data_IF_995054875716
#
_entry.id   IF_995054875716
#
_cell.length_a   1.000
_cell.length_b   1.000
_cell.length_c   1.000
_cell.angle_alpha   90.00
_cell.angle_beta   90.00
_cell.angle_gamma   90.00
#
_symmetry.space_group_name_H-M   'P 1'
#
loop_
_entity.id
_entity.type
_entity.pdbx_description
1 polymer ?
#
# COMPACT_ATOMS: atom_id res chain seq x y z
N UNK A 1 -0.98 11.42 0.45
CA UNK A 1 -1.14 11.21 -0.75
C UNK A 1 -2.42 12.11 -1.22
N UNK A 2 -3.44 11.22 -1.04
CA UNK A 2 -4.64 11.89 -1.09
C UNK A 2 -5.05 13.73 -0.84
N UNK A 3 -4.82 13.90 0.34
CA UNK A 3 -4.37 15.30 1.32
C UNK A 3 -4.26 16.38 0.07
N UNK A 4 -2.83 15.83 -0.52
CA UNK A 4 -1.65 16.58 -1.23
C UNK A 4 -2.30 16.60 -2.13
N UNK A 5 -3.19 15.73 -3.08
CA UNK A 5 -3.66 15.62 -4.58
C UNK A 5 -4.78 16.99 -3.91
N UNK A 6 -5.64 16.49 -3.14
CA UNK A 6 -6.82 17.75 -2.96
C UNK A 6 -6.45 19.28 -3.06
N UNK A 7 -5.27 19.77 -2.04
CA UNK A 7 -5.09 20.56 -2.00
C UNK A 7 -3.74 21.11 -2.98
N UNK A 8 -3.50 20.12 -4.34
CA UNK A 8 -2.87 20.79 -5.37
C UNK A 8 -4.29 20.93 -6.26
N UNK A 9 -5.29 20.46 -6.18
CA UNK A 9 -6.18 20.48 -7.10
C UNK A 9 -6.88 21.64 -6.92
N UNK A 10 -7.17 21.76 -5.36
CA UNK A 10 -7.92 23.39 -5.31
C UNK A 10 -7.11 24.70 -5.62
N UNK A 11 -5.58 24.52 -5.35
CA UNK A 11 -4.81 25.53 -6.23
C UNK A 11 -4.47 25.64 -7.59
N UNK A 12 -4.98 24.63 -8.50
CA UNK A 12 -4.96 24.70 -9.84
C UNK A 12 -6.04 25.10 -10.39
N UNK A 13 -7.43 24.91 -9.52
CA UNK A 13 -9.07 25.57 -10.21
C UNK A 13 -8.41 27.10 -10.15
N UNK A 14 -8.05 27.53 -9.27
CA UNK A 14 -8.15 29.18 -9.39
C UNK A 14 -7.51 29.42 -10.39
N UNK A 15 -6.04 28.66 -10.20
CA UNK A 15 -5.40 29.37 -11.31
C UNK A 15 -6.09 29.16 -12.79
N UNK A 16 -6.82 28.10 -13.18
CA UNK A 16 -7.52 27.64 -14.51
C UNK A 16 -8.50 29.41 -14.39
N UNK A 17 -9.11 29.42 -13.26
CA UNK A 17 -10.17 30.49 -13.44
C UNK A 17 -9.15 31.93 -13.99
N UNK A 18 -8.31 32.28 -13.35
CA UNK A 18 -7.62 33.49 -13.42
C UNK A 18 -6.97 33.03 -15.31
N UNK A 19 -6.99 32.06 -15.92
CA UNK A 19 -6.60 31.82 -16.67
C UNK A 19 -7.60 32.07 -17.87
N UNK A 20 -8.73 32.10 -17.58
CA UNK A 20 -10.09 31.82 -18.24
C UNK A 20 -10.48 33.25 -18.33
N UNK A 21 -9.90 34.05 -17.05
CA UNK A 21 -10.08 35.72 -17.30
C UNK A 21 -9.47 35.96 -18.42
N UNK A 22 -7.72 35.45 -19.10
CA UNK A 22 -7.57 36.34 -19.89
C UNK A 22 -8.30 36.54 -21.25
N UNK A 23 -7.80 37.12 -22.10
CA UNK A 23 -8.10 37.22 -23.63
C UNK A 23 -7.20 36.61 -24.17
N UNK A 24 -6.93 35.67 -25.36
CA UNK A 24 -6.03 34.84 -25.65
C UNK A 24 -5.11 35.82 -26.59
N UNK A 25 -6.00 36.46 -27.19
CA UNK A 25 -5.33 37.39 -28.38
C UNK A 25 -4.24 38.99 -27.95
N UNK A 26 -4.78 39.65 -27.09
CA UNK A 26 -4.24 40.55 -25.99
C UNK A 26 -3.24 40.29 -24.94
N UNK A 27 -3.30 39.11 -23.96
CA UNK A 27 -3.20 39.28 -22.84
C UNK A 27 -2.18 37.74 -23.08
N UNK A 28 -1.46 37.79 -24.12
CA UNK A 28 -0.71 36.29 -24.27
C UNK A 28 0.70 36.89 -23.58
N UNK A 29 0.93 37.47 -23.19
CA UNK A 29 2.37 38.16 -22.43
C UNK A 29 2.56 37.56 -21.14
N UNK A 30 0.83 38.55 -20.67
CA UNK A 30 0.49 37.82 -19.13
C UNK A 30 0.09 36.72 -18.90
N UNK A 31 -0.45 35.71 -19.51
CA UNK A 31 -0.73 34.00 -19.36
C UNK A 31 1.02 33.88 -19.65
N UNK A 32 1.49 33.38 -20.32
CA UNK A 32 3.24 33.26 -20.19
C UNK A 32 3.95 33.23 -19.18
N UNK A 33 3.51 34.68 -18.57
CA UNK A 33 4.07 35.18 -17.00
C UNK A 33 3.59 34.14 -16.28
N UNK A 34 2.14 33.85 -16.29
CA UNK A 34 1.12 33.49 -15.41
C UNK A 34 1.54 31.63 -15.69
N UNK A 35 1.30 31.20 -16.64
CA UNK A 35 2.27 29.72 -16.85
C UNK A 35 3.79 29.70 -16.10
N UNK A 36 4.40 30.71 -16.35
CA UNK A 36 5.80 30.15 -15.65
C UNK A 36 5.56 30.54 -14.37
N UNK A 37 5.12 31.30 -13.23
CA UNK A 37 4.55 31.23 -12.28
C UNK A 37 4.20 30.18 -11.87
N UNK A 38 2.91 29.68 -12.17
CA UNK A 38 2.70 28.29 -11.92
C UNK A 38 3.57 27.41 -11.84
N UNK A 39 4.36 27.32 -12.96
CA UNK A 39 5.01 26.19 -13.32
C UNK A 39 6.13 26.36 -11.90
N UNK A 40 6.79 27.64 -11.37
CA UNK A 40 7.55 26.95 -10.64
C UNK A 40 6.70 26.84 -9.28
N UNK A 41 5.62 27.20 -9.50
CA UNK A 41 4.62 26.56 -8.14
C UNK A 41 4.42 24.92 -8.34
N UNK A 42 4.07 24.50 -9.43
CA UNK A 42 3.14 23.06 -9.28
C UNK A 42 4.58 22.20 -9.35
N UNK A 43 5.54 22.67 -10.23
CA UNK A 43 6.77 21.41 -10.22
C UNK A 43 7.16 20.98 -9.32
N UNK A 44 7.72 22.08 -7.87
CA UNK A 44 8.37 21.28 -6.79
C UNK A 44 7.49 20.45 -5.95
N UNK A 45 5.78 21.15 -6.14
CA UNK A 45 4.62 20.13 -5.90
C UNK A 45 4.85 18.89 -5.65
N UNK A 46 4.81 18.86 -7.49
CA UNK A 46 4.69 17.51 -7.73
C UNK A 46 5.56 16.42 -7.87
N UNK A 47 6.98 17.20 -7.81
CA UNK A 47 7.67 16.49 -7.57
C UNK A 47 8.08 16.03 -5.87
N UNK A 48 7.62 16.83 -4.80
CA UNK A 48 7.58 16.31 -3.35
C UNK A 48 6.11 15.09 -3.51
N UNK A 49 4.86 14.83 -4.22
CA UNK A 49 4.36 14.67 -4.47
C UNK A 49 5.44 13.10 -5.26
N UNK A 50 5.41 12.83 -6.27
CA UNK A 50 5.93 11.63 -6.56
C UNK A 50 7.38 11.27 -5.79
N UNK A 51 7.50 11.98 -4.84
CA UNK A 51 8.81 11.38 -4.00
C UNK A 51 7.82 10.85 -2.86
N UNK A 52 6.57 10.62 -2.38
CA UNK A 52 5.64 10.63 -1.48
C UNK A 52 4.94 9.14 -2.26
N UNK A 53 4.60 9.26 -3.19
CA UNK A 53 4.13 7.69 -3.59
C UNK A 53 5.27 6.80 -3.87
N UNK A 54 6.26 7.19 -4.33
CA UNK A 54 7.66 6.09 -4.37
C UNK A 54 8.21 5.74 -3.02
N UNK A 55 7.85 6.39 -1.97
CA UNK A 55 8.26 6.32 -0.53
C UNK A 55 7.17 5.14 0.18
N UNK A 56 6.13 5.02 -0.50
CA UNK A 56 4.70 4.28 -0.03
C UNK A 56 5.04 3.50 0.74
N UNK A 57 4.89 3.38 2.54
CA UNK A 57 5.08 2.50 3.05
C UNK A 57 4.08 1.44 3.45
N UNK A 58 2.98 1.37 2.75
CA UNK A 58 2.06 0.11 2.84
C UNK A 58 2.70 -1.02 2.47
N UNK A 59 2.41 -1.94 3.28
CA UNK A 59 2.70 -3.31 2.72
C UNK A 59 1.62 -4.41 3.27
N UNK A 60 1.59 -5.10 2.61
CA UNK A 60 0.24 -6.57 2.94
C UNK A 60 1.12 -7.86 2.45
N UNK A 61 0.41 -9.22 3.02
CA UNK A 61 0.43 -10.39 3.04
C UNK A 61 -0.29 -10.69 2.34
N UNK A 62 -1.30 -10.34 1.05
CA UNK A 62 -2.66 -10.38 0.25
C UNK A 62 -2.00 -10.23 -0.99
N UNK A 63 -1.58 -10.87 -2.14
CA UNK A 63 -1.37 -10.51 -3.22
C UNK A 63 -1.89 -9.82 -4.27
N UNK A 64 -3.07 -9.91 -4.04
CA UNK A 64 -4.26 -9.15 -4.52
C UNK A 64 -4.41 -8.14 -4.14
N UNK A 65 -4.53 -7.68 -2.96
CA UNK A 65 -4.77 -6.38 -2.60
C UNK A 65 -3.74 -5.79 -2.67
N UNK A 66 -2.31 -6.17 -2.49
CA UNK A 66 -1.18 -5.54 -3.06
C UNK A 66 -0.94 -5.28 -4.21
N UNK A 67 -1.23 -5.79 -5.21
CA UNK A 67 -1.29 -5.76 -6.73
C UNK A 67 -2.63 -4.40 -6.64
N UNK A 68 -4.02 -4.34 -6.68
CA UNK A 68 -4.41 -3.04 -6.43
C UNK A 68 -3.84 -1.68 -5.87
N UNK A 69 -3.42 -2.11 -4.88
CA UNK A 69 -3.11 -0.87 -4.23
C UNK A 69 -1.60 -0.24 -5.37
N UNK A 70 -0.73 -1.57 -5.90
CA UNK A 70 0.55 -0.99 -6.77
C UNK A 70 -0.16 -0.12 -7.91
N UNK A 71 -1.41 -0.96 -8.84
CA UNK A 71 -1.97 -0.49 -9.79
C UNK A 71 -2.64 0.89 -9.74
N UNK A 72 -3.03 1.56 -8.35
CA UNK A 72 -3.91 2.58 -8.04
C UNK A 72 -2.79 3.65 -7.72
N UNK A 73 -1.94 3.17 -7.28
CA UNK A 73 -0.12 4.60 -6.85
C UNK A 73 0.40 4.75 -7.95
N UNK A 74 0.55 3.51 -9.20
CA UNK A 74 0.92 3.39 -10.34
C UNK A 74 0.22 4.54 -11.49
N UNK A 75 -1.31 4.90 -11.35
CA UNK A 75 -2.09 5.21 -12.54
C UNK A 75 -1.77 6.60 -11.83
N UNK A 76 -2.04 6.78 -10.82
CA UNK A 76 -1.52 8.53 -9.66
C UNK A 76 -0.39 9.17 -10.40
N UNK A 77 1.11 8.08 -10.00
CA UNK A 77 2.31 8.16 -10.45
C UNK A 77 2.44 8.50 -11.48
N UNK A 78 2.02 8.31 -12.88
CA UNK A 78 1.93 8.19 -14.10
C UNK A 78 1.18 9.72 -14.75
N UNK A 79 -0.17 10.06 -13.98
CA UNK A 79 -0.47 11.17 -14.09
C UNK A 79 0.36 12.57 -14.06
N UNK A 80 1.06 12.50 -12.81
CA UNK A 80 1.35 13.28 -11.70
C UNK A 80 3.12 13.62 -12.42
N UNK A 81 3.53 12.63 -12.95
CA UNK A 81 4.72 12.65 -13.81
C UNK A 81 4.15 13.40 -14.98
N UNK A 82 3.29 12.95 -15.93
CA UNK A 82 2.91 13.34 -17.31
C UNK A 82 2.63 14.52 -16.93
N UNK A 83 1.82 15.76 -16.25
CA UNK A 83 1.38 16.54 -15.34
C UNK A 83 2.83 17.67 -15.26
N UNK A 84 3.99 16.95 -14.55
CA UNK A 84 5.39 17.61 -14.21
C UNK A 84 5.80 18.06 -15.48
N UNK A 85 5.77 16.49 -16.15
CA UNK A 85 6.92 16.91 -17.64
C UNK A 85 6.17 18.11 -18.68
N UNK A 86 4.65 18.18 -18.86
CA UNK A 86 4.27 19.05 -19.80
C UNK A 86 4.64 20.48 -18.77
N UNK A 87 3.70 20.74 -17.42
CA UNK A 87 4.30 22.29 -17.12
C UNK A 87 5.87 22.55 -17.06
N UNK A 88 6.58 22.09 -16.75
CA UNK A 88 7.88 22.01 -16.97
C UNK A 88 8.64 22.88 -18.78
N UNK A 89 7.97 22.14 -19.65
CA UNK A 89 8.10 21.85 -20.34
C UNK A 89 7.84 23.34 -21.33
N UNK A 90 6.37 23.60 -21.09
CA UNK A 90 5.92 24.51 -21.58
C UNK A 90 6.16 25.77 -20.93
N UNK A 91 6.97 25.96 -19.83
CA UNK A 91 7.11 27.18 -18.59
C UNK A 91 7.81 28.04 -19.55
N UNK A 92 8.74 28.17 -20.58
CA UNK A 92 9.17 29.10 -21.28
C UNK A 92 8.68 29.61 -22.94
N UNK A 93 7.84 28.35 -23.12
CA UNK A 93 7.10 28.81 -24.46
C UNK A 93 5.85 27.74 -24.63
N UNK A 94 4.60 28.86 -24.48
CA UNK A 94 3.10 28.30 -24.52
C UNK A 94 2.24 27.84 -25.40
N UNK A 95 3.33 27.89 -26.88
CA UNK A 95 2.72 27.87 -28.27
C UNK A 95 2.01 26.88 -28.30
N UNK A 96 0.86 25.92 -29.09
CA UNK A 96 0.36 25.05 -29.33
C UNK A 96 1.40 23.98 -29.90
N UNK A 97 2.72 24.44 -30.65
CA UNK A 97 3.56 23.64 -31.11
C UNK A 97 4.20 22.76 -30.33
N UNK A 98 4.84 23.76 -29.33
CA UNK A 98 5.65 23.46 -28.42
C UNK A 98 5.19 22.57 -27.56
N UNK A 99 3.61 22.72 -27.01
CA UNK A 99 2.63 21.96 -25.94
C UNK A 99 2.72 20.27 -26.63
N UNK A 100 2.60 20.08 -27.98
CA UNK A 100 2.38 18.93 -28.63
C UNK A 100 3.23 17.98 -28.63
N UNK A 101 4.65 18.53 -29.32
CA UNK A 101 5.93 18.47 -28.55
C UNK A 101 6.64 17.96 -27.52
N UNK A 102 6.14 18.37 -26.40
CA UNK A 102 6.77 18.12 -25.48
C UNK A 102 5.33 17.04 -24.90
N UNK A 103 4.33 17.08 -25.11
CA UNK A 103 3.01 15.58 -24.80
C UNK A 103 3.96 14.53 -25.42
N UNK A 104 4.74 15.01 -26.36
CA UNK A 104 4.69 13.29 -27.48
C UNK A 104 6.07 12.97 -26.69
N UNK A 105 6.86 13.82 -26.67
CA UNK A 105 8.21 13.60 -25.68
C UNK A 105 8.15 12.79 -24.48
N UNK A 106 7.48 12.42 -24.45
CA UNK A 106 7.44 12.47 -22.66
C UNK A 106 7.11 10.56 -22.58
N UNK A 107 7.98 10.26 -21.73
CA UNK A 107 8.14 8.73 -21.28
C UNK A 107 7.66 9.03 -19.89
N UNK A 108 6.97 7.23 -20.10
CA UNK A 108 6.61 6.66 -18.36
C UNK A 108 7.79 6.20 -17.56
N UNK A 109 7.79 7.47 -16.57
CA UNK A 109 8.90 6.96 -16.38
C UNK A 109 9.07 5.13 -14.82
N UNK A 110 10.13 4.09 -14.26
CA UNK A 110 10.12 3.18 -14.10
C UNK A 110 9.54 3.47 -12.86
N UNK A 111 7.80 2.81 -12.42
CA UNK A 111 7.71 2.28 -11.25
C UNK A 111 8.28 1.36 -10.43
N UNK A 112 9.13 1.77 -9.03
CA UNK A 112 9.42 0.67 -8.53
C UNK A 112 8.86 0.62 -6.80
N UNK A 113 7.53 0.68 -7.17
CA UNK A 113 6.74 0.84 -5.50
C UNK A 113 6.26 -1.08 -5.17
N UNK A 114 6.81 -1.21 -3.92
CA UNK A 114 6.80 -2.85 -3.53
C UNK A 114 5.86 -2.47 -2.48
N UNK A 115 4.54 -3.22 -2.74
CA UNK A 115 3.76 -3.20 -1.27
C UNK A 115 3.28 -4.99 -0.94
N UNK A 116 3.93 -5.93 -1.75
CA UNK A 116 3.42 -7.11 -1.66
C UNK A 116 5.45 -7.36 -0.58
N UNK A 117 4.89 -8.25 0.67
CA UNK A 117 5.71 -8.67 1.40
C UNK A 117 5.66 -10.28 1.18
N UNK A 118 6.22 -10.59 0.41
CA UNK A 118 6.41 -12.74 0.35
C UNK A 118 6.97 -12.73 2.12
N UNK A 119 6.70 -13.36 2.95
CA UNK A 119 6.84 -14.39 3.86
C UNK A 119 8.14 -14.78 4.27
N UNK A 120 8.65 -14.58 3.33
CA UNK A 120 10.18 -15.23 3.11
C UNK A 120 11.57 -14.16 4.10
N UNK A 121 10.78 -12.60 4.58
CA UNK A 121 11.83 -11.65 5.23
C UNK A 121 10.82 -11.69 6.30
N UNK A 122 10.04 -12.31 6.80
CA UNK A 122 9.92 -12.28 8.19
C UNK A 122 11.34 -12.95 8.55
N UNK A 123 12.25 -12.51 9.24
CA UNK A 123 12.83 -12.77 10.14
C UNK A 123 12.06 -14.06 10.36
N UNK A 124 12.78 -15.47 10.34
CA UNK A 124 12.66 -16.94 11.13
C UNK A 124 12.54 -16.76 12.93
N UNK A 125 10.79 -15.77 12.84
CA UNK A 125 10.58 -16.44 14.35
C UNK A 125 10.83 -17.78 14.71
N UNK A 126 11.76 -17.25 15.69
CA UNK A 126 12.42 -19.00 15.95
C UNK A 126 11.22 -19.45 16.47
N UNK A 127 10.52 -20.22 15.83
CA UNK A 127 9.66 -21.28 16.11
C UNK A 127 10.35 -22.85 16.49
N UNK A 128 10.66 -23.34 17.57
CA UNK A 128 10.96 -24.93 17.87
C UNK A 128 10.08 -26.16 17.08
N UNK A 129 9.12 -25.55 16.85
CA UNK A 129 8.13 -26.05 16.20
C UNK A 129 7.42 -25.61 14.68
N UNK A 130 8.25 -25.58 13.48
CA UNK A 130 7.84 -25.34 12.80
C UNK A 130 7.43 -26.04 11.76
N UNK A 131 6.90 -27.48 11.92
CA UNK A 131 5.31 -28.25 11.66
C UNK A 131 4.59 -27.40 12.22
N UNK A 132 4.28 -27.67 13.29
CA UNK A 132 2.93 -27.00 13.92
C UNK A 132 2.50 -25.85 13.51
N UNK A 133 4.02 -24.54 13.33
CA UNK A 133 3.43 -23.32 12.32
C UNK A 133 2.60 -23.55 11.95
N UNK A 134 3.39 -24.47 10.68
CA UNK A 134 2.71 -24.85 9.21
C UNK A 134 1.26 -25.42 8.91
N UNK A 135 1.01 -26.10 10.06
CA UNK A 135 -0.46 -26.60 10.14
C UNK A 135 -1.45 -25.72 10.56
N UNK A 136 -0.85 -24.72 11.71
CA UNK A 136 -1.77 -23.24 12.46
C UNK A 136 -2.26 -22.56 11.22
N UNK A 137 -0.73 -22.25 10.51
CA UNK A 137 -1.16 -21.38 9.27
C UNK A 137 -1.91 -21.75 8.30
N UNK A 138 -1.31 -23.09 7.87
CA UNK A 138 -2.54 -23.36 6.44
C UNK A 138 -4.26 -23.24 6.94
N UNK A 139 -4.70 -24.07 8.66
CA UNK A 139 -5.99 -23.79 9.00
C UNK A 139 -6.50 -23.25 8.87
N UNK A 140 -5.31 -21.74 9.40
CA UNK A 140 -6.45 -20.78 9.31
C UNK A 140 -6.48 -19.85 8.01
N UNK A 141 -5.36 -20.15 7.33
CA UNK A 141 -5.75 -19.37 5.85
C UNK A 141 -7.16 -20.22 5.27
N UNK A 142 -7.39 -21.85 5.27
CA UNK A 142 -8.67 -22.26 5.01
C UNK A 142 -9.59 -21.85 5.91
N UNK A 143 -9.42 -21.65 6.69
CA UNK A 143 -10.66 -20.56 7.31
C UNK A 143 -11.02 -19.56 6.95
N UNK A 144 -9.97 -18.49 6.64
CA UNK A 144 -10.39 -17.29 6.31
C UNK A 144 -10.70 -17.21 4.65
N UNK A 145 -10.25 -18.45 4.16
CA UNK A 145 -10.61 -18.55 2.44
C UNK A 145 -11.94 -18.88 2.46
N UNK A 146 -12.57 -19.57 2.80
CA UNK A 146 -13.82 -20.22 3.17
C UNK A 146 -14.79 -19.04 3.88
N UNK A 147 -14.62 -18.18 4.24
CA UNK A 147 -15.21 -17.42 5.43
C UNK A 147 -15.28 -15.69 4.41
N UNK A 148 -14.54 -15.82 3.37
CA UNK A 148 -14.25 -14.49 3.15
C UNK A 148 -13.83 -13.39 4.20
N UNK A 149 -12.47 -13.98 4.65
CA UNK A 149 -12.03 -12.98 6.35
C UNK A 149 -10.65 -12.99 5.93
N UNK A 150 -9.98 -11.20 6.03
CA UNK A 150 -8.49 -11.56 5.87
C UNK A 150 -7.92 -12.28 7.38
N UNK A 151 -6.74 -12.78 6.88
CA UNK A 151 -5.83 -13.90 7.90
C UNK A 151 -5.56 -13.00 9.06
N UNK A 152 -5.39 -11.98 9.20
CA UNK A 152 -4.88 -10.66 9.72
C UNK A 152 -5.98 -10.83 11.34
N UNK A 153 -7.46 -10.68 10.93
CA UNK A 153 -8.45 -10.67 11.60
C UNK A 153 -8.56 -11.72 12.64
N UNK A 154 -8.39 -13.03 11.50
CA UNK A 154 -8.07 -14.19 12.62
C UNK A 154 -6.99 -14.32 14.03
N UNK A 155 -5.62 -14.31 12.79
CA UNK A 155 -4.36 -14.28 14.21
C UNK A 155 -3.53 -13.72 13.08
N UNK A 156 -2.51 -13.35 13.77
CA UNK A 156 -0.65 -12.55 13.22
C UNK A 156 -0.40 -13.80 13.02
N UNK A 157 0.83 -13.19 12.68
CA UNK A 157 1.84 -15.02 12.33
C UNK A 157 2.57 -14.64 13.69
N UNK A 158 2.82 -13.70 14.06
CA UNK A 158 3.63 -14.00 15.66
C UNK A 158 2.52 -14.51 16.83
N UNK A 159 1.58 -15.09 16.77
CA UNK A 159 0.43 -15.12 17.46
C UNK A 159 0.52 -16.51 17.20
N UNK A 160 0.84 -17.01 15.90
CA UNK A 160 0.74 -18.35 15.63
C UNK A 160 2.00 -18.88 15.89
N UNK A 161 3.13 -18.15 16.06
CA UNK A 161 4.60 -18.61 16.26
C UNK A 161 4.53 -18.78 17.55
N UNK A 162 3.52 -18.08 18.41
CA UNK A 162 3.91 -17.98 20.43
C UNK A 162 2.75 -19.31 20.54
N UNK A 163 2.02 -19.55 19.97
CA UNK A 163 1.08 -20.56 19.98
C UNK A 163 2.10 -21.91 19.69
N UNK A 164 2.91 -22.25 18.80
CA UNK A 164 3.85 -22.76 18.24
C UNK A 164 4.72 -23.22 19.45
N UNK A 165 5.21 -22.26 19.74
CA UNK A 165 6.70 -22.43 21.01
C UNK A 165 5.82 -23.02 22.34
N UNK A 166 4.79 -22.50 22.48
CA UNK A 166 3.99 -22.57 24.03
C UNK A 166 3.56 -24.04 24.15
N UNK A 167 2.92 -24.74 22.94
CA UNK A 167 2.03 -25.46 22.86
C UNK A 167 0.59 -25.83 23.21
N UNK A 168 0.06 -24.79 23.86
CA UNK A 168 -1.16 -24.61 24.51
C UNK A 168 -2.36 -26.22 24.33
N UNK A 169 -2.04 -27.03 24.88
CA UNK A 169 -3.32 -28.10 24.96
C UNK A 169 -4.63 -28.08 25.81
N UNK A 170 -4.78 -26.51 26.21
CA UNK A 170 -6.32 -26.40 26.83
C UNK A 170 -5.97 -24.83 26.84
N UNK A 171 -7.71 -24.92 26.59
CA UNK A 171 -8.26 -22.84 26.55
C UNK A 171 -7.74 -22.18 27.83
N UNK A 172 -7.05 -22.55 28.86
CA UNK A 172 -6.54 -21.97 29.43
C UNK A 172 -5.39 -21.23 29.47
N UNK A 173 -4.52 -22.19 28.72
CA UNK A 173 -3.27 -22.51 28.36
C UNK A 173 -3.09 -21.34 27.24
N UNK A 174 -3.99 -21.56 25.75
CA UNK A 174 -4.46 -20.73 25.15
C UNK A 174 -4.78 -19.27 25.41
N UNK A 175 -5.48 -18.61 26.30
CA UNK A 175 -5.74 -17.57 27.00
C UNK A 175 -4.91 -16.29 27.00
N UNK A 176 -3.80 -17.26 27.29
CA UNK A 176 -2.71 -16.36 28.06
C UNK A 176 -1.85 -16.08 27.14
N UNK A 177 -1.80 -16.39 25.59
CA UNK A 177 -1.06 -16.03 24.64
C UNK A 177 -1.90 -14.76 23.75
N UNK A 178 -0.87 -13.56 23.25
CA UNK A 178 -1.23 -12.78 22.51
C UNK A 178 -1.96 -12.49 21.43
N UNK A 179 -3.00 -11.84 21.81
CA UNK A 179 -3.82 -12.51 20.23
C UNK A 179 -5.07 -13.48 20.44
N UNK A 180 -5.18 -14.14 21.37
CA UNK A 180 -5.98 -14.87 22.03
C UNK A 180 -7.11 -14.36 23.05
N UNK A 181 -8.21 -13.20 22.44
CA UNK A 181 -8.92 -12.43 23.50
C UNK A 181 -10.10 -14.06 23.62
N UNK A 182 -11.31 -13.42 24.46
CA UNK A 182 -12.43 -13.91 25.42
C UNK A 182 -13.24 -14.52 23.33
N UNK A 183 -13.49 -14.01 22.82
CA UNK A 183 -14.03 -13.54 21.48
C UNK A 183 -13.38 -14.98 20.44
N UNK A 184 -11.80 -14.60 20.65
CA UNK A 184 -11.46 -15.42 19.52
C UNK A 184 -11.27 -16.90 20.27
N UNK A 185 -11.27 -16.68 21.61
CA UNK A 185 -11.36 -18.12 22.50
C UNK A 185 -12.84 -18.95 21.94
N UNK A 186 -13.56 -17.94 22.02
CA UNK A 186 -14.91 -18.99 21.97
C UNK A 186 -15.41 -19.37 20.28
N UNK A 187 -14.53 -19.10 19.55
CA UNK A 187 -14.62 -19.27 18.12
C UNK A 187 -13.69 -20.33 17.63
N UNK A 188 -12.58 -20.12 17.76
CA UNK A 188 -11.33 -20.64 17.02
C UNK A 188 -10.85 -21.60 19.10
N UNK A 189 -10.49 -21.46 19.84
CA UNK A 189 -9.50 -22.15 20.44
C UNK A 189 -10.08 -23.56 20.42
N UNK A 190 -11.15 -23.89 20.15
CA UNK A 190 -11.26 -25.69 20.50
C UNK A 190 -10.18 -25.58 19.66
N UNK A 191 -10.40 -25.91 18.22
CA UNK A 191 -9.99 -26.04 16.86
C UNK A 191 -8.14 -26.31 17.07
N UNK A 192 -7.83 -24.86 17.64
CA UNK A 192 -6.56 -24.68 17.71
C UNK A 192 -5.66 -25.40 18.71
N UNK A 193 -6.49 -25.47 19.63
CA UNK A 193 -5.88 -26.59 21.10
C UNK A 193 -6.07 -27.87 20.13
N UNK A 194 -6.92 -28.54 19.63
CA UNK A 194 -7.29 -29.77 18.79
C UNK A 194 -5.77 -30.18 17.86
N UNK A 195 -5.71 -28.97 17.25
CA UNK A 195 -4.37 -29.16 16.09
C UNK A 195 -3.25 -29.77 16.85
N UNK A 196 -3.18 -28.03 17.98
CA UNK A 196 -1.46 -28.99 19.08
C UNK A 196 -1.55 -30.21 19.57
N UNK A 197 -2.80 -30.47 20.11
CA UNK A 197 -2.98 -31.60 20.66
C UNK A 197 -2.57 -33.26 19.95
N UNK A 198 -2.82 -33.04 18.51
CA UNK A 198 -2.86 -33.61 17.38
C UNK A 198 -1.15 -33.77 17.20
N UNK A 199 -0.38 -32.69 17.40
CA UNK A 199 0.89 -32.19 16.68
C UNK A 199 1.85 -33.11 17.62
N UNK A 200 1.47 -32.91 19.04
CA UNK A 200 2.13 -33.17 20.20
C UNK A 200 2.02 -34.48 20.29
N UNK A 201 1.01 -35.23 19.89
CA UNK A 201 0.72 -37.14 20.13
C UNK A 201 1.24 -37.60 19.06
N UNK A 202 1.27 -36.82 17.60
CA UNK A 202 2.45 -37.38 16.25
C UNK A 202 3.71 -37.36 16.55
N UNK A 203 4.49 -36.64 17.32
CA UNK A 203 5.79 -35.96 18.09
C UNK A 203 6.21 -36.72 19.15
N UNK A 204 5.41 -37.21 19.88
CA UNK A 204 5.87 -37.93 21.18
C UNK A 204 6.52 -36.60 22.22
N UNK A 205 5.21 -35.27 22.22
CA UNK A 205 5.57 -34.32 22.84
C UNK A 205 4.99 -34.54 24.19
N UNK A 206 5.44 -34.63 25.73
CA UNK A 206 4.47 -34.68 26.49
C UNK A 206 4.34 -33.14 27.02
N UNK A 207 2.97 -32.19 26.79
CA UNK A 207 2.95 -31.39 26.47
C UNK A 207 2.07 -30.77 27.71
#
# INVERSE_FOLDING_TARGET
ILKRVNDLYAVAQRFVAQLLSFNPKSDILRIAERVKAASGYFVPQLDDLLILIESSPAITESKVEAQDYIDRLQAVFEIASQLRHIITGIADDISVINYFDVKQSYKVPPFKVKAYVVEREVKMLKTEHPKLYKMLATWRNEYCKENNIPAFQMFSNATLVEVSNRLPIELESLIKIKGFGKIKIQRFGKECVDIVRIYCRENGIDA
#
